data_IF_177433422763
#
_entry.id   IF_177433422763
#
_cell.length_a   1.000
_cell.length_b   1.000
_cell.length_c   1.000
_cell.angle_alpha   90.00
_cell.angle_beta   90.00
_cell.angle_gamma   90.00
#
_symmetry.space_group_name_H-M   'P 1'
#
loop_
_entity.id
_entity.type
_entity.pdbx_description
1 polymer ?
#
# COMPACT_ATOMS: atom_id res chain seq x y z
N UNK A 1 33.40 2.14 40.36
CA UNK A 1 33.94 2.99 39.79
C UNK A 1 32.65 2.93 38.54
N UNK A 2 32.62 4.32 38.78
CA UNK A 2 31.61 4.72 37.48
C UNK A 2 31.87 5.87 36.91
N UNK A 3 32.14 5.94 35.30
CA UNK A 3 32.78 6.87 34.53
C UNK A 3 32.64 6.28 32.96
N UNK A 4 32.36 7.65 32.17
CA UNK A 4 32.59 7.14 31.14
C UNK A 4 31.44 6.33 29.86
N UNK A 5 30.28 7.09 29.45
CA UNK A 5 29.31 6.75 28.45
C UNK A 5 28.45 8.35 28.38
N UNK A 6 29.15 9.34 28.22
CA UNK A 6 28.31 10.84 28.05
C UNK A 6 29.44 11.11 26.58
N UNK A 7 28.94 11.17 25.47
CA UNK A 7 29.37 12.00 25.04
C UNK A 7 30.08 11.70 23.55
N UNK A 8 29.16 10.89 22.68
CA UNK A 8 29.00 11.20 21.19
C UNK A 8 27.96 11.54 20.33
N UNK A 9 27.02 12.24 20.56
CA UNK A 9 25.35 12.59 19.38
C UNK A 9 25.55 14.22 19.53
N UNK A 10 26.34 14.92 19.48
CA UNK A 10 25.86 16.85 19.48
C UNK A 10 26.65 17.00 17.74
N UNK A 11 25.74 16.61 16.55
CA UNK A 11 26.79 16.86 15.13
C UNK A 11 25.24 18.14 14.91
N UNK A 12 25.53 18.89 14.95
CA UNK A 12 25.16 20.24 14.18
C UNK A 12 23.88 19.86 13.10
N UNK A 13 22.76 20.64 14.06
CA UNK A 13 21.90 21.28 13.41
C UNK A 13 22.14 22.38 13.01
N UNK A 14 22.45 22.23 11.28
CA UNK A 14 22.76 23.49 10.24
C UNK A 14 21.57 24.16 10.75
N UNK A 15 21.84 25.19 11.50
CA UNK A 15 21.05 27.09 11.37
C UNK A 15 20.58 27.50 10.30
N UNK A 16 19.40 26.81 9.39
CA UNK A 16 18.63 27.52 8.53
C UNK A 16 18.79 28.44 8.21
N UNK A 17 19.88 29.29 7.19
CA UNK A 17 20.40 30.58 6.84
C UNK A 17 18.77 30.93 5.85
N UNK A 18 18.43 32.26 6.77
CA UNK A 18 17.44 33.27 6.32
C UNK A 18 17.33 33.04 5.03
N UNK A 19 16.92 32.48 3.91
CA UNK A 19 16.57 33.13 2.35
C UNK A 19 15.06 33.23 2.40
N UNK A 20 14.88 34.23 1.92
CA UNK A 20 13.76 34.75 1.78
C UNK A 20 13.20 33.40 0.28
N UNK A 21 11.84 32.64 1.23
CA UNK A 21 10.78 31.52 0.44
C UNK A 21 10.04 31.13 1.79
N UNK A 22 8.48 31.12 1.68
CA UNK A 22 7.33 30.69 2.40
C UNK A 22 8.06 29.56 3.13
N UNK A 23 7.23 29.61 4.48
CA UNK A 23 7.64 28.32 5.65
C UNK A 23 7.33 26.88 4.43
N UNK A 24 8.08 26.15 4.31
CA UNK A 24 7.31 24.71 3.53
C UNK A 24 6.89 23.96 4.69
N UNK A 25 5.67 23.95 4.42
CA UNK A 25 5.40 22.59 5.67
C UNK A 25 5.44 21.22 5.75
N UNK A 26 6.37 21.51 6.56
CA UNK A 26 6.46 19.98 7.19
C UNK A 26 5.50 18.69 7.52
N UNK A 27 4.17 19.07 7.66
CA UNK A 27 2.63 18.59 8.35
C UNK A 27 2.02 18.76 6.72
N UNK A 28 1.54 17.70 6.25
CA UNK A 28 0.82 17.40 5.02
C UNK A 28 -0.51 16.91 5.30
N UNK A 29 -1.97 17.26 5.04
CA UNK A 29 -2.92 16.17 4.82
C UNK A 29 -4.13 16.00 3.90
N UNK A 30 -4.27 15.27 3.53
CA UNK A 30 -4.79 15.23 2.11
C UNK A 30 -6.51 15.23 2.75
N UNK A 31 -7.53 16.12 1.40
CA UNK A 31 -8.76 16.76 1.34
C UNK A 31 -9.18 15.33 1.30
N UNK A 32 -8.52 14.99 -0.73
CA UNK A 32 -9.57 13.94 -1.00
C UNK A 32 -9.39 12.48 -0.35
N UNK A 33 -10.53 12.18 -0.56
CA UNK A 33 -10.22 10.33 -0.49
C UNK A 33 -10.25 9.30 -1.96
N UNK A 34 -9.63 9.69 -2.52
CA UNK A 34 -9.65 9.04 -3.78
C UNK A 34 -8.17 8.66 -3.54
N UNK A 35 -8.05 6.91 -3.59
CA UNK A 35 -6.37 6.52 -3.54
C UNK A 35 -5.06 6.43 -4.43
N UNK A 36 -5.91 7.31 -5.67
CA UNK A 36 -4.86 6.99 -6.54
C UNK A 36 -4.53 8.58 -6.40
N UNK A 37 -4.74 9.32 -6.31
CA UNK A 37 -4.45 10.79 -5.99
C UNK A 37 -3.88 11.19 -4.91
N UNK A 38 -4.40 10.45 -3.79
CA UNK A 38 -3.61 10.46 -2.47
C UNK A 38 -2.05 9.28 -2.60
N UNK A 39 -1.90 8.52 -3.33
CA UNK A 39 -0.72 7.76 -3.51
C UNK A 39 -0.03 8.23 -4.78
N UNK A 40 -0.30 9.13 -5.76
CA UNK A 40 0.10 10.39 -6.38
C UNK A 40 0.71 11.59 -5.75
N UNK A 41 -0.03 12.07 -5.00
CA UNK A 41 0.41 13.07 -3.82
C UNK A 41 1.94 12.36 -2.99
N UNK A 42 1.42 11.36 -2.68
CA UNK A 42 2.47 10.93 -1.81
C UNK A 42 3.86 10.63 -2.58
N UNK A 43 4.02 10.38 -3.61
CA UNK A 43 4.78 10.17 -4.65
C UNK A 43 5.08 11.82 -4.88
N UNK A 44 4.27 12.48 -5.29
CA UNK A 44 5.20 14.30 -5.37
C UNK A 44 5.46 14.55 -4.22
N UNK A 45 5.25 14.25 -2.73
CA UNK A 45 5.89 14.43 -1.64
C UNK A 45 7.48 13.56 -1.78
N UNK A 46 7.37 12.92 -2.06
CA UNK A 46 8.47 11.63 -1.98
C UNK A 46 9.58 12.26 -2.97
N UNK A 47 8.72 12.83 -4.28
CA UNK A 47 10.12 13.00 -5.44
C UNK A 47 10.78 13.54 -5.85
N UNK A 48 9.44 15.06 -5.73
CA UNK A 48 9.49 16.19 -6.60
C UNK A 48 10.22 17.40 -5.23
N UNK A 49 9.02 17.03 -3.92
CA UNK A 49 9.81 18.14 -3.06
C UNK A 49 10.70 17.95 -2.32
N UNK A 50 11.88 18.86 -2.14
CA UNK A 50 13.01 19.01 -1.43
C UNK A 50 12.97 18.37 -0.33
N UNK A 51 13.31 17.23 -0.18
CA UNK A 51 13.30 16.86 1.64
C UNK A 51 14.75 17.24 2.13
N UNK A 52 15.19 17.60 2.27
CA UNK A 52 16.38 17.94 3.27
C UNK A 52 15.68 17.92 4.68
N UNK A 53 14.57 17.74 5.21
CA UNK A 53 13.96 17.41 6.86
C UNK A 53 13.13 16.60 6.15
N UNK A 54 12.51 16.20 7.42
CA UNK A 54 11.78 15.18 7.66
C UNK A 54 9.90 15.64 7.13
N UNK A 55 8.76 15.11 6.31
CA UNK A 55 7.81 15.23 6.02
C UNK A 55 6.76 14.02 6.67
N UNK A 56 5.52 14.73 7.14
CA UNK A 56 4.72 13.76 7.57
C UNK A 56 3.45 14.31 6.75
N UNK A 57 3.10 13.32 5.87
CA UNK A 57 1.25 13.25 5.12
C UNK A 57 0.78 11.83 5.57
N UNK A 58 -0.26 12.50 5.68
CA UNK A 58 -1.60 11.67 6.47
C UNK A 58 -2.54 11.88 5.62
N UNK A 59 -3.77 10.79 5.40
CA UNK A 59 -4.30 10.75 4.10
C UNK A 59 -5.46 9.75 4.44
N UNK A 60 -6.89 10.03 4.42
CA UNK A 60 -7.70 8.51 4.28
C UNK A 60 -8.28 8.39 2.77
N UNK A 61 -8.36 7.03 2.77
CA UNK A 61 -9.25 6.53 1.47
C UNK A 61 -10.70 5.63 1.17
N UNK A 62 -11.23 6.07 0.35
CA UNK A 62 -12.67 5.22 0.02
C UNK A 62 -12.07 3.82 0.31
N UNK A 63 -13.11 3.29 -0.08
CA UNK A 63 -13.25 1.48 -0.04
C UNK A 63 -12.15 1.23 -0.91
N UNK A 64 -11.08 0.39 -0.64
CA UNK A 64 -10.11 0.09 -1.80
C UNK A 64 -9.37 -1.05 -0.83
N UNK A 65 -8.68 -1.85 -1.90
CA UNK A 65 -7.89 -2.94 -1.87
C UNK A 65 -6.71 -2.20 -2.11
N UNK A 66 -5.26 -1.85 -1.23
CA UNK A 66 -4.22 -1.76 -1.91
C UNK A 66 -2.82 -2.41 -1.83
N UNK A 67 -2.48 -2.88 -2.94
CA UNK A 67 -1.68 -4.26 -2.97
C UNK A 67 -0.46 -3.96 -2.74
N UNK A 68 0.83 -4.28 -2.56
CA UNK A 68 1.75 -4.45 -2.41
C UNK A 68 2.71 -3.92 -4.17
N UNK A 69 4.02 -3.48 -4.06
CA UNK A 69 4.77 -3.00 -5.35
C UNK A 69 4.26 -4.49 -6.35
N UNK A 70 5.36 -5.44 -5.62
CA UNK A 70 5.53 -6.59 -6.04
C UNK A 70 4.40 -8.12 -5.73
N UNK A 71 3.06 -7.65 -5.69
CA UNK A 71 1.94 -8.81 -5.14
C UNK A 71 0.86 -9.07 -6.70
N UNK A 72 0.22 -10.37 -6.53
CA UNK A 72 0.00 -10.57 -7.39
C UNK A 72 -1.99 -10.31 -7.38
N UNK A 73 -2.17 -9.52 -7.99
CA UNK A 73 -4.07 -9.18 -7.34
C UNK A 73 -4.37 -10.50 -7.09
N UNK A 74 -4.54 -11.57 -7.93
CA UNK A 74 -5.51 -13.02 -8.25
C UNK A 74 -5.13 -13.42 -6.81
N UNK A 75 -3.55 -13.35 -5.87
CA UNK A 75 -3.76 -14.42 -5.30
C UNK A 75 -4.13 -13.47 -4.19
N UNK A 76 -3.76 -12.10 -3.90
CA UNK A 76 -4.24 -11.21 -2.32
C UNK A 76 -5.75 -10.78 -2.81
N UNK A 77 -6.40 -10.49 -3.48
CA UNK A 77 -7.58 -10.41 -3.43
C UNK A 77 -8.48 -10.55 -4.33
N UNK A 78 -9.79 -10.51 -4.12
CA UNK A 78 -11.36 -11.32 -4.56
C UNK A 78 -11.80 -10.01 -5.44
N UNK A 79 -11.22 -10.53 -6.96
CA UNK A 79 -11.69 -9.23 -7.57
C UNK A 79 -13.24 -9.28 -8.04
N UNK A 80 -13.75 -10.57 -8.04
CA UNK A 80 -15.23 -10.53 -8.15
C UNK A 80 -16.02 -9.65 -6.69
N UNK A 81 -15.30 -10.00 -6.34
CA UNK A 81 -15.86 -8.93 -4.77
C UNK A 81 -15.86 -8.17 -4.97
N UNK A 82 -14.60 -7.34 -5.25
CA UNK A 82 -14.51 -6.10 -5.12
C UNK A 82 -15.27 -5.43 -6.44
N UNK A 83 -15.51 -5.80 -6.98
CA UNK A 83 -16.36 -5.47 -8.08
C UNK A 83 -17.53 -5.29 -7.52
N UNK A 84 -18.46 -6.09 -7.31
CA UNK A 84 -19.88 -6.18 -6.74
C UNK A 84 -19.67 -5.15 -5.93
N UNK A 85 -18.67 -4.61 -4.66
CA UNK A 85 -18.75 -4.05 -3.45
C UNK A 85 -18.81 -2.43 -4.02
N UNK A 86 -17.77 -2.25 -5.45
CA UNK A 86 -17.60 -0.85 -5.68
C UNK A 86 -16.09 -0.37 -5.27
N UNK A 87 -15.41 -1.36 -4.67
CA UNK A 87 -13.94 -1.00 -4.31
C UNK A 87 -13.09 -1.65 -5.08
N UNK A 88 -12.19 -0.05 -4.95
CA UNK A 88 -11.02 -0.37 -5.88
C UNK A 88 -9.76 -0.84 -5.78
N UNK A 89 -9.37 -1.12 -6.92
CA UNK A 89 -8.03 -2.16 -6.47
C UNK A 89 -6.66 -1.11 -7.24
N UNK A 90 -5.90 -0.96 -6.52
CA UNK A 90 -4.61 -0.07 -6.18
C UNK A 90 -3.45 -0.74 -6.11
N UNK A 91 -2.67 -0.72 -7.16
CA UNK A 91 -1.03 -0.92 -6.72
C UNK A 91 -0.41 0.26 -6.18
N UNK A 92 0.31 0.02 -4.56
CA UNK A 92 0.89 1.22 -4.33
C UNK A 92 2.73 0.86 -4.82
N UNK A 93 3.16 1.65 -4.71
CA UNK A 93 4.45 2.18 -5.20
C UNK A 93 5.97 1.25 -4.02
N UNK A 94 5.22 0.99 -2.87
CA UNK A 94 6.05 0.65 -1.91
C UNK A 94 5.66 -1.17 -1.94
N UNK A 95 6.88 -1.92 -1.50
CA UNK A 95 6.30 -3.08 -1.31
C UNK A 95 5.66 -3.77 -0.15
N UNK A 96 5.87 -4.90 0.34
CA UNK A 96 4.80 -5.16 1.71
C UNK A 96 3.68 -5.98 1.25
N UNK A 97 2.64 -6.15 1.90
CA UNK A 97 1.41 -6.99 1.87
C UNK A 97 0.26 -6.30 1.54
N UNK A 98 -1.00 -6.79 1.09
CA UNK A 98 -2.13 -5.98 0.71
C UNK A 98 -2.36 -5.52 2.27
N UNK A 99 -3.08 -4.10 1.29
CA UNK A 99 -4.18 -3.70 3.01
C UNK A 99 -5.95 -3.19 2.35
N UNK A 100 -6.28 -3.27 3.24
CA UNK A 100 -7.79 -2.73 2.90
C UNK A 100 -7.92 -1.32 3.86
N UNK A 101 -8.64 -0.22 2.56
CA UNK A 101 -8.77 0.99 3.38
C UNK A 101 -10.13 1.29 3.29
N UNK A 102 -10.88 1.88 4.05
CA UNK A 102 -12.14 2.51 4.12
C UNK A 102 -11.99 3.96 5.21
N UNK A 103 -13.12 4.16 5.12
CA UNK A 103 -13.01 5.95 5.91
C UNK A 103 -12.61 6.03 7.23
N UNK A 104 -12.48 4.40 7.85
CA UNK A 104 -12.28 4.01 9.35
C UNK A 104 -11.26 4.05 9.66
N UNK A 105 -10.53 3.75 8.23
CA UNK A 105 -8.80 3.78 8.47
C UNK A 105 -7.84 5.18 7.74
N UNK A 106 -7.23 5.66 8.87
CA UNK A 106 -6.34 6.74 8.38
C UNK A 106 -4.63 6.14 8.19
N UNK A 107 -4.26 6.30 6.93
CA UNK A 107 -2.71 6.12 6.27
C UNK A 107 -2.11 7.09 7.01
N UNK A 108 -0.96 7.07 6.95
CA UNK A 108 0.29 8.23 7.45
C UNK A 108 1.49 7.94 6.69
N UNK A 109 2.21 8.83 6.58
CA UNK A 109 3.55 8.19 5.69
C UNK A 109 5.03 9.57 6.37
N UNK A 110 6.00 8.90 6.77
CA UNK A 110 6.61 9.66 7.37
C UNK A 110 8.09 9.57 6.37
N UNK A 111 7.99 10.70 5.78
CA UNK A 111 9.30 10.96 4.69
C UNK A 111 10.32 11.10 5.25
N UNK A 112 11.74 10.63 4.69
CA UNK A 112 12.94 11.35 5.19
C UNK A 112 14.06 10.71 4.22
N UNK A 113 15.77 12.27 4.48
CA UNK A 113 16.30 11.88 4.23
C UNK A 113 17.18 10.03 4.29
N UNK A 114 17.78 9.62 3.95
CA UNK A 114 18.05 7.92 3.67
C UNK A 114 18.72 7.79 5.05
N UNK A 115 20.01 8.54 5.89
CA UNK A 115 20.62 8.43 6.41
C UNK A 115 19.88 8.80 7.87
N UNK A 116 18.67 9.26 7.68
CA UNK A 116 18.14 9.65 8.96
C UNK A 116 16.75 8.61 9.37
N UNK A 117 16.63 7.91 8.33
CA UNK A 117 15.73 6.58 8.11
C UNK A 117 16.12 5.72 9.05
N UNK A 118 15.18 5.55 9.80
CA UNK A 118 14.97 4.60 10.72
C UNK A 118 13.53 3.83 11.04
N UNK A 119 13.63 2.61 10.98
CA UNK A 119 12.30 2.10 10.56
C UNK A 119 11.43 1.70 12.15
N UNK A 120 12.44 1.74 13.52
CA UNK A 120 11.79 1.10 14.45
C UNK A 120 11.32 2.61 15.12
N UNK A 121 12.08 4.20 15.07
CA UNK A 121 11.70 5.07 15.36
C UNK A 121 10.55 5.51 15.07
N UNK A 122 10.22 5.40 13.68
CA UNK A 122 8.73 5.76 12.80
C UNK A 122 8.00 5.05 13.54
N UNK A 123 7.90 3.63 13.66
CA UNK A 123 7.26 2.95 14.25
C UNK A 123 6.55 3.49 16.08
N UNK A 124 8.08 3.54 16.85
CA UNK A 124 7.40 4.39 17.88
C UNK A 124 6.52 5.52 17.90
N UNK A 125 6.92 6.50 16.71
CA UNK A 125 6.20 7.70 17.05
C UNK A 125 4.85 7.44 16.90
N UNK A 126 4.52 6.46 15.93
CA UNK A 126 3.09 6.49 15.53
C UNK A 126 2.49 5.35 16.92
N UNK A 127 3.13 4.54 17.66
CA UNK A 127 2.74 3.98 18.70
C UNK A 127 2.79 4.55 19.63
N UNK A 128 3.72 5.84 19.98
CA UNK A 128 3.41 7.02 21.32
C UNK A 128 2.36 7.67 20.88
N UNK A 129 1.98 8.29 19.76
CA UNK A 129 0.74 9.14 19.30
C UNK A 129 -0.34 8.10 19.46
N UNK A 130 -0.36 6.77 19.36
CA UNK A 130 -1.65 5.82 20.05
C UNK A 130 -1.89 5.95 21.43
N UNK A 131 -0.50 6.22 22.15
CA UNK A 131 -0.49 5.86 23.66
C UNK A 131 -1.42 7.60 24.51
N UNK A 132 -0.66 8.06 23.67
CA UNK A 132 -1.37 9.76 24.17
C UNK A 132 -2.75 9.51 23.75
N UNK A 133 -3.39 8.77 23.24
CA UNK A 133 -4.68 8.82 22.58
C UNK A 133 -5.40 8.15 23.95
N UNK A 134 -4.86 7.80 24.85
CA UNK A 134 -5.46 7.12 26.23
C UNK A 134 -5.51 5.51 26.18
N UNK A 135 -4.85 4.80 25.13
CA UNK A 135 -4.78 3.62 24.91
C UNK A 135 -3.43 2.95 24.93
N UNK A 136 -3.92 1.84 25.90
CA UNK A 136 -2.53 1.19 26.92
C UNK A 136 -2.30 -0.13 26.06
N UNK A 137 -1.34 -1.17 26.73
CA UNK A 137 -1.12 -1.95 26.30
C UNK A 137 -0.44 -1.89 25.03
N UNK A 138 -0.63 -0.67 23.94
CA UNK A 138 0.34 -0.28 22.66
C UNK A 138 2.20 -0.99 22.91
N UNK A 139 2.06 -2.35 21.30
CA UNK A 139 3.44 -2.09 21.25
C UNK A 139 3.65 -1.95 19.99
N UNK A 140 5.30 -2.24 19.42
CA UNK A 140 5.87 -2.48 18.11
C UNK A 140 6.34 -3.91 18.05
N UNK A 141 6.04 -4.38 16.81
CA UNK A 141 6.26 -5.60 16.61
C UNK A 141 7.97 -6.08 15.96
N UNK A 142 8.21 -7.14 15.89
CA UNK A 142 9.83 -7.09 15.39
C UNK A 142 9.46 -6.26 13.46
N UNK A 143 8.38 -7.19 12.66
CA UNK A 143 8.35 -6.20 11.54
C UNK A 143 7.66 -4.74 11.76
N UNK A 144 7.48 -4.19 12.61
CA UNK A 144 7.01 -2.65 12.70
C UNK A 144 5.70 -2.19 12.84
N UNK A 145 4.76 -3.18 13.03
CA UNK A 145 3.83 -3.24 13.18
C UNK A 145 2.93 -2.64 14.53
N UNK A 146 2.44 -1.90 14.47
CA UNK A 146 1.23 -1.42 16.31
C UNK A 146 0.65 -2.44 16.02
N UNK A 147 0.77 -2.58 17.48
CA UNK A 147 -0.49 -3.35 18.31
C UNK A 147 -1.01 -3.23 19.67
N UNK A 148 -2.47 -3.33 20.04
CA UNK A 148 -2.77 -3.25 21.32
C UNK A 148 -3.15 -4.67 21.41
N UNK A 149 -2.15 -5.05 22.97
CA UNK A 149 -2.15 -5.88 23.59
C UNK A 149 -1.46 -6.97 21.94
N UNK A 150 -1.74 -8.00 21.23
CA UNK A 150 -1.68 -9.10 20.64
C UNK A 150 -1.92 -8.69 19.36
N UNK A 151 -3.70 -7.66 18.82
CA UNK A 151 -3.87 -7.62 17.94
C UNK A 151 -3.80 -5.85 16.86
N UNK A 152 -2.54 -6.04 15.83
CA UNK A 152 -2.27 -5.26 15.03
C UNK A 152 -3.70 -4.24 14.26
N UNK A 153 -2.95 -3.32 14.91
CA UNK A 153 -4.45 -1.79 14.94
C UNK A 153 -3.41 -1.02 13.69
N UNK A 154 -1.63 -0.89 13.48
CA UNK A 154 -1.64 -0.36 12.12
C UNK A 154 -0.19 -1.63 11.64
N UNK A 155 -0.40 -1.60 10.27
CA UNK A 155 0.29 -1.96 9.30
C UNK A 155 1.69 -1.21 8.89
N UNK A 156 2.88 -1.60 8.51
CA UNK A 156 4.09 -0.82 7.96
C UNK A 156 3.99 -1.11 6.52
N UNK A 157 4.75 -0.45 5.57
CA UNK A 157 5.41 -0.19 4.50
C UNK A 157 6.58 0.08 4.83
N UNK A 158 7.59 0.34 3.39
CA UNK A 158 8.49 1.30 3.61
C UNK A 158 8.91 0.49 2.12
N UNK A 159 9.50 2.20 1.64
CA UNK A 159 9.97 2.57 0.40
C UNK A 159 11.40 3.04 0.52
N UNK A 160 12.45 2.43 0.22
CA UNK A 160 14.09 2.82 0.19
C UNK A 160 14.39 3.15 -0.81
N UNK A 161 15.19 4.44 -0.75
CA UNK A 161 16.45 4.27 -2.39
C UNK A 161 17.70 5.01 -1.59
N UNK A 162 18.46 5.05 -2.57
CA UNK A 162 19.89 5.91 -2.40
C UNK A 162 19.89 7.04 -1.58
N UNK A 163 18.97 7.95 -1.61
CA UNK A 163 18.78 9.52 -1.29
C UNK A 163 17.21 9.26 0.04
N UNK A 164 16.58 8.82 0.15
CA UNK A 164 15.45 8.81 0.92
C UNK A 164 14.78 7.76 0.77
N UNK A 165 13.87 7.94 2.01
CA UNK A 165 13.23 6.42 2.61
C UNK A 165 11.89 7.48 3.08
N UNK A 166 10.49 6.17 3.11
CA UNK A 166 9.38 6.46 3.86
C UNK A 166 8.44 5.37 4.51
N UNK A 167 8.70 5.54 5.62
CA UNK A 167 7.59 4.72 6.17
C UNK A 167 6.45 4.89 5.86
N UNK A 168 5.12 4.16 5.53
CA UNK A 168 3.93 4.56 5.38
C UNK A 168 3.23 3.34 6.07
N UNK A 169 2.07 3.69 6.92
CA UNK A 169 0.86 2.61 7.26
C UNK A 169 -0.39 3.12 7.43
N UNK A 170 -0.97 1.90 7.88
CA UNK A 170 -2.49 1.90 8.23
C UNK A 170 -3.02 2.37 9.12
N UNK A 171 -3.67 2.97 10.07
CA UNK A 171 -3.84 2.90 11.10
C UNK A 171 -5.99 3.13 11.39
N UNK A 172 -5.75 1.34 11.77
CA UNK A 172 -7.89 1.25 12.13
C UNK A 172 -7.91 1.72 13.21
N UNK A 173 -8.41 2.54 12.80
CA UNK A 173 -9.52 3.54 14.30
C UNK A 173 -10.71 3.05 14.05
N UNK A 174 -11.16 2.75 13.14
CA UNK A 174 -13.04 2.66 13.23
C UNK A 174 -13.22 1.61 11.82
N UNK A 175 -12.63 1.10 11.25
CA UNK A 175 -12.88 0.59 10.02
C UNK A 175 -13.53 -0.66 9.79
N UNK A 176 -14.27 -1.05 9.53
CA UNK A 176 -15.26 -2.45 9.04
C UNK A 176 -14.34 -3.74 8.93
N UNK A 177 -13.97 -4.29 9.80
CA UNK A 177 -12.99 -5.39 9.80
C UNK A 177 -13.76 -6.83 9.02
N UNK A 178 -15.19 -7.00 8.72
CA UNK A 178 -15.70 -7.75 8.46
C UNK A 178 -15.72 -7.63 6.61
N UNK A 179 -15.83 -6.56 6.19
CA UNK A 179 -15.38 -6.02 4.96
C UNK A 179 -14.30 -6.53 4.48
N UNK A 180 -13.02 -6.08 5.36
CA UNK A 180 -11.62 -6.45 5.09
C UNK A 180 -11.34 -7.48 4.91
N UNK A 181 -12.20 -8.56 5.82
CA UNK A 181 -11.84 -10.09 5.65
C UNK A 181 -12.36 -10.74 4.16
N UNK A 182 -13.37 -9.91 4.01
CA UNK A 182 -13.97 -10.55 2.48
C UNK A 182 -12.87 -10.05 1.43
N UNK A 183 -12.89 -9.01 1.11
CA UNK A 183 -11.70 -8.39 0.31
C UNK A 183 -10.64 -9.16 -0.11
N UNK A 184 -9.55 -9.23 1.53
CA UNK A 184 -8.51 -10.34 0.90
C UNK A 184 -8.66 -11.16 1.34
N UNK A 185 -9.35 -11.84 -0.16
CA UNK A 185 -9.13 -13.49 -0.20
C UNK A 185 -8.88 -13.46 -1.60
N UNK A 186 -8.22 -14.48 -2.10
CA UNK A 186 -7.76 -14.93 -3.33
C UNK A 186 -8.97 -14.95 -4.12
N UNK A 187 -8.89 -14.66 -5.45
CA UNK A 187 -9.77 -14.70 -6.45
C UNK A 187 -10.11 -16.01 -6.54
N UNK A 188 -11.15 -16.32 -7.06
CA UNK A 188 -11.39 -17.73 -6.96
C UNK A 188 -11.37 -18.62 -7.97
N UNK A 189 -11.17 -20.02 -8.32
CA UNK A 189 -10.91 -20.47 -9.64
C UNK A 189 -9.53 -20.11 -10.09
N UNK A 190 -8.78 -19.60 -9.94
CA UNK A 190 -7.37 -18.80 -10.12
C UNK A 190 -6.45 -20.23 -10.97
N UNK A 191 -6.70 -20.85 -9.77
CA UNK A 191 -5.68 -21.90 -9.81
C UNK A 191 -3.87 -21.66 -10.27
N UNK A 192 -3.68 -20.76 -9.36
CA UNK A 192 -2.37 -20.67 -9.53
C UNK A 192 -1.65 -21.72 -8.69
N UNK A 193 -0.52 -22.24 -9.29
CA UNK A 193 0.22 -23.47 -9.04
C UNK A 193 1.70 -22.69 -8.35
N UNK A 194 2.04 -21.94 -9.14
CA UNK A 194 3.39 -21.20 -9.01
C UNK A 194 3.28 -19.86 -9.06
N UNK A 195 3.94 -18.98 -8.35
CA UNK A 195 4.33 -17.52 -7.89
C UNK A 195 5.69 -16.90 -7.50
N UNK A 196 6.29 -16.08 -8.58
CA UNK A 196 7.12 -15.36 -7.87
C UNK A 196 6.65 -13.81 -7.18
N UNK A 197 5.63 -13.74 -7.22
CA UNK A 197 4.77 -12.55 -6.40
C UNK A 197 5.27 -12.89 -4.74
N UNK A 198 5.37 -11.42 -4.27
CA UNK A 198 5.42 -11.49 -2.77
C UNK A 198 3.89 -11.46 -1.75
N UNK A 199 3.79 -12.46 -1.59
CA UNK A 199 2.76 -13.29 -0.79
C UNK A 199 2.61 -11.78 0.78
N UNK A 200 1.08 -11.73 1.08
CA UNK A 200 1.08 -11.32 2.24
C UNK A 200 1.06 -12.10 3.28
N UNK A 201 1.15 -11.79 4.64
CA UNK A 201 1.40 -12.61 5.96
C UNK A 201 0.21 -11.84 6.53
N UNK A 202 -0.76 -12.64 7.08
CA UNK A 202 -2.05 -12.45 7.57
C UNK A 202 -0.99 -12.39 9.04
N UNK A 203 -2.19 -11.47 9.75
CA UNK A 203 -2.29 -10.87 11.28
C UNK A 203 -3.27 -10.80 12.07
N UNK A 204 -3.76 -11.08 13.05
CA UNK A 204 -5.04 -10.88 13.71
C UNK A 204 -5.29 -9.14 13.88
N UNK A 205 -6.08 -8.82 13.35
CA UNK A 205 -6.35 -7.35 13.37
C UNK A 205 -7.78 -7.01 14.47
N UNK A 206 -7.23 -5.74 14.81
CA UNK A 206 -8.45 -4.79 15.55
C UNK A 206 -8.71 -2.99 15.23
N UNK A 207 -9.72 -2.54 15.19
CA UNK A 207 -9.75 -1.12 15.35
C UNK A 207 -9.74 -1.06 17.02
N UNK A 208 -9.07 0.54 16.59
CA UNK A 208 -8.83 1.44 18.11
C UNK A 208 -9.84 1.41 18.87
N UNK A 209 -10.78 2.01 17.98
CA UNK A 209 -12.39 2.00 18.73
C UNK A 209 -12.99 0.67 19.53
N UNK A 210 -12.69 -0.54 19.06
CA UNK A 210 -12.80 -1.69 19.60
C UNK A 210 -12.03 -1.92 20.67
N UNK A 211 -11.01 -1.40 20.86
CA UNK A 211 -9.99 -1.72 22.19
C UNK A 211 -9.65 -0.66 23.36
N UNK A 212 -11.00 0.43 23.47
CA UNK A 212 -10.84 0.75 24.44
C UNK A 212 -12.61 1.86 24.30
N UNK A 213 -13.12 2.20 25.25
CA UNK A 213 -13.96 2.93 25.73
C UNK A 213 -13.85 4.36 25.72
N UNK A 214 -12.80 5.08 25.26
CA UNK A 214 -12.23 6.78 24.89
C UNK A 214 -13.04 6.84 24.07
N UNK A 215 -13.25 8.39 23.52
CA UNK A 215 -13.77 9.17 21.72
C UNK A 215 -12.39 9.14 20.86
N UNK A 216 -12.22 7.77 20.42
CA UNK A 216 -11.14 7.59 19.76
C UNK A 216 -12.07 7.93 18.10
N UNK A 217 -11.04 8.48 17.17
CA UNK A 217 -11.52 9.04 16.00
C UNK A 217 -10.02 9.78 15.09
N UNK A 218 -10.28 10.24 13.93
CA UNK A 218 -9.27 10.46 12.86
C UNK A 218 -8.43 11.83 13.19
N UNK A 219 -9.68 13.14 13.40
CA UNK A 219 -9.12 14.24 14.14
C UNK A 219 -8.09 13.96 15.28
N UNK A 220 -7.81 12.95 16.22
CA UNK A 220 -7.66 13.01 17.37
C UNK A 220 -6.40 11.99 17.17
N UNK A 221 -6.15 11.03 15.94
CA UNK A 221 -4.94 10.31 16.03
C UNK A 221 -4.08 11.47 14.64
N UNK A 222 -4.55 12.58 14.16
CA UNK A 222 -3.88 13.29 13.33
C UNK A 222 -2.86 14.55 14.13
N UNK A 223 -3.88 14.45 15.26
CA UNK A 223 -3.24 15.81 16.24
C UNK A 223 -2.30 15.19 17.01
N UNK A 224 -2.28 14.02 17.56
CA UNK A 224 -1.25 13.44 18.32
C UNK A 224 -0.21 12.76 17.15
N UNK A 225 -0.63 12.42 16.44
CA UNK A 225 0.77 12.02 15.52
C UNK A 225 1.38 13.45 14.74
N UNK A 226 0.94 14.04 14.33
CA UNK A 226 1.63 15.71 14.58
C UNK A 226 2.22 16.15 15.59
N UNK A 227 1.97 16.35 16.42
CA UNK A 227 2.89 16.46 17.52
C UNK A 227 3.57 15.68 17.93
N UNK A 228 3.76 13.98 17.90
CA UNK A 228 4.93 12.95 18.45
C UNK A 228 5.90 13.38 17.40
N UNK A 229 5.38 13.07 15.92
CA UNK A 229 6.41 14.02 14.65
C UNK A 229 7.36 15.14 15.02
N UNK A 230 6.49 16.26 15.05
CA UNK A 230 7.24 17.49 15.33
C UNK A 230 7.98 17.55 16.57
N UNK A 231 7.66 17.32 18.02
CA UNK A 231 8.28 16.82 19.13
C UNK A 231 9.54 16.09 18.91
N UNK A 232 10.00 15.09 18.14
CA UNK A 232 10.71 14.74 17.50
C UNK A 232 11.67 14.96 16.55
N UNK A 233 11.12 15.60 15.00
CA UNK A 233 11.61 16.16 14.02
C UNK A 233 12.42 17.64 14.29
N UNK A 234 11.45 18.16 15.50
CA UNK A 234 11.34 19.50 14.93
C UNK A 234 10.89 20.10 16.45
N UNK A 235 12.14 19.68 17.35
CA UNK A 235 12.04 20.21 18.63
C UNK A 235 11.77 21.01 19.35
N UNK A 236 12.53 22.63 18.13
CA UNK A 236 12.57 23.62 18.40
C UNK A 236 10.94 24.70 17.48
N UNK A 237 10.17 23.89 16.92
CA UNK A 237 8.91 24.20 16.58
C UNK A 237 7.48 24.23 17.47
N UNK A 238 7.46 25.64 18.15
CA UNK A 238 6.12 25.34 19.33
C UNK A 238 5.31 27.01 18.91
N UNK A 239 4.32 26.65 18.32
CA UNK A 239 3.05 25.70 18.48
C UNK A 239 4.08 24.58 17.38
N UNK A 240 3.29 23.52 17.58
CA UNK A 240 3.02 22.79 16.68
C UNK A 240 2.34 23.23 15.20
N UNK A 241 3.02 23.00 13.58
CA UNK A 241 2.76 23.86 12.45
C UNK A 241 1.07 23.04 12.09
N UNK A 242 0.73 24.20 11.74
CA UNK A 242 -1.01 23.82 11.63
C UNK A 242 -0.72 22.85 10.22
N UNK A 243 -1.26 21.49 9.72
CA UNK A 243 -0.95 20.82 8.42
C UNK A 243 -1.37 21.61 7.05
N UNK A 244 -0.54 21.38 6.14
CA UNK A 244 -0.86 22.30 5.08
C UNK A 244 -2.09 20.89 3.98
N UNK A 245 -3.13 21.62 3.54
CA UNK A 245 -3.92 20.72 3.38
C UNK A 245 -3.63 20.61 1.89
N UNK A 246 -3.80 19.26 1.22
CA UNK A 246 -3.30 19.51 0.11
C UNK A 246 -4.77 18.59 -1.18
N UNK A 247 -4.97 18.45 -2.22
CA UNK A 247 -6.28 17.33 -2.28
C UNK A 247 -6.28 17.41 -4.34
N UNK A 248 -7.76 18.08 -4.64
CA UNK A 248 -8.35 16.79 -5.75
C UNK A 248 -7.66 18.20 -6.41
N UNK A 249 -7.63 19.16 -6.37
CA UNK A 249 -7.04 20.43 -7.03
C UNK A 249 -5.43 20.24 -7.73
N UNK A 250 -5.09 19.56 -7.65
CA UNK A 250 -3.26 19.14 -7.65
C UNK A 250 -3.59 18.45 -8.72
N UNK A 251 -4.28 17.88 -9.29
CA UNK A 251 -4.77 17.07 -10.52
C UNK A 251 -4.64 17.87 -11.71
N UNK A 252 -4.76 18.83 -11.82
CA UNK A 252 -4.78 20.15 -12.49
C UNK A 252 -3.50 21.09 -12.62
N UNK A 253 -3.50 21.07 -11.18
CA UNK A 253 -2.22 22.50 -11.33
C UNK A 253 -0.60 21.44 -10.99
N UNK A 254 -0.68 20.24 -10.72
CA UNK A 254 0.18 19.55 -10.78
C UNK A 254 0.59 18.63 -11.46
N UNK A 255 1.11 18.82 -12.70
CA UNK A 255 1.77 17.66 -13.89
C UNK A 255 2.54 16.67 -13.34
N UNK A 256 2.72 16.36 -12.58
CA UNK A 256 3.61 15.04 -11.71
C UNK A 256 2.19 14.67 -11.28
N UNK A 257 1.51 15.30 -10.51
CA UNK A 257 0.56 14.26 -9.61
C UNK A 257 -0.58 13.94 -10.74
N UNK A 258 -0.78 14.75 -11.53
CA UNK A 258 -1.81 14.28 -12.59
C UNK A 258 -1.23 12.79 -13.54
N UNK A 259 -0.11 12.90 -14.03
CA UNK A 259 0.43 11.88 -14.54
C UNK A 259 0.44 10.58 -13.45
N UNK A 260 1.11 10.91 -12.32
CA UNK A 260 1.19 9.98 -11.57
C UNK A 260 -0.61 8.98 -11.43
N UNK A 261 -1.43 9.87 -11.26
CA UNK A 261 -2.97 9.41 -11.37
C UNK A 261 -3.86 8.63 -12.62
N UNK A 262 -2.97 9.05 -13.72
CA UNK A 262 -3.36 8.20 -14.67
C UNK A 262 -2.55 6.72 -14.74
N UNK A 263 -0.98 7.16 -14.67
CA UNK A 263 -0.33 5.64 -14.51
C UNK A 263 -1.01 4.74 -13.17
N UNK A 264 -1.55 5.31 -12.14
CA UNK A 264 -1.84 4.54 -10.76
C UNK A 264 -3.18 3.35 -11.57
N UNK A 265 -4.15 4.29 -11.90
CA UNK A 265 -5.05 3.68 -12.84
C UNK A 265 -5.37 3.04 -14.28
N UNK A 266 -4.02 2.57 -14.43
CA UNK A 266 -4.03 1.97 -15.75
C UNK A 266 -3.81 0.18 -15.04
N UNK A 267 -4.26 -0.03 -16.21
CA UNK A 267 -4.27 -1.38 -16.30
C UNK A 267 -2.76 -1.94 -16.25
N UNK A 268 -1.82 -1.94 -17.25
CA UNK A 268 -0.38 -1.79 -17.26
C UNK A 268 -0.10 -1.63 -15.88
N UNK A 269 -0.35 -0.61 -14.73
CA UNK A 269 0.46 -0.46 -13.64
C UNK A 269 -0.23 -1.41 -12.76
N UNK A 270 -1.68 -1.92 -12.36
CA UNK A 270 -2.39 -2.38 -11.82
C UNK A 270 -2.47 -3.94 -11.84
N UNK A 271 -2.15 -4.46 -13.42
CA UNK A 271 -1.59 -6.10 -13.55
C UNK A 271 -0.60 -6.28 -14.17
N UNK A 272 -0.34 -5.63 -15.32
CA UNK A 272 1.01 -5.60 -15.92
C UNK A 272 1.89 -5.20 -15.14
N UNK A 273 2.12 -5.22 -13.58
CA UNK A 273 3.56 -5.22 -13.18
C UNK A 273 3.31 -6.57 -12.50
N UNK A 274 2.47 -7.38 -12.47
CA UNK A 274 2.75 -8.53 -11.79
C UNK A 274 3.99 -9.29 -11.93
N UNK A 275 4.14 -9.74 -10.97
CA UNK A 275 5.26 -11.38 -11.41
C UNK A 275 4.86 -12.26 -11.96
N UNK A 276 6.37 -12.80 -12.41
CA UNK A 276 5.26 -14.41 -13.08
C UNK A 276 4.78 -15.37 -12.19
N UNK A 277 4.06 -15.98 -12.44
CA UNK A 277 3.15 -16.70 -12.12
C UNK A 277 2.19 -18.15 -13.32
N UNK A 278 2.11 -19.60 -12.92
CA UNK A 278 1.49 -19.84 -13.77
C UNK A 278 0.49 -20.91 -13.07
N UNK A 279 -0.84 -20.60 -14.18
CA UNK A 279 -2.20 -21.33 -13.44
C UNK A 279 -2.04 -22.79 -14.31
N UNK A 280 -2.55 -23.43 -13.63
CA UNK A 280 -3.29 -24.94 -13.68
C UNK A 280 -4.60 -24.75 -14.53
N UNK A 281 -5.09 -25.40 -15.65
CA UNK A 281 -6.16 -25.08 -16.27
C UNK A 281 -6.60 -26.86 -16.68
N UNK A 282 -8.04 -27.11 -16.60
CA UNK A 282 -8.06 -28.95 -16.99
C UNK A 282 -9.20 -28.22 -18.42
N UNK A 283 -8.91 -28.19 -19.40
CA UNK A 283 -9.09 -28.35 -20.33
C UNK A 283 -10.07 -29.80 -21.33
N UNK A 284 -11.16 -29.43 -21.37
CA UNK A 284 -11.65 -30.97 -21.83
C UNK A 284 -12.21 -30.87 -23.80
N UNK A 285 -11.80 -31.98 -23.85
CA UNK A 285 -12.46 -32.11 -25.37
C UNK A 285 -14.03 -31.79 -25.81
N UNK A 286 -14.29 -31.53 -26.99
CA UNK A 286 -15.79 -31.27 -27.42
C UNK A 286 -17.35 -32.40 -26.98
N UNK A 287 -15.99 -33.70 -27.42
CA UNK A 287 -16.83 -35.06 -27.00
C UNK A 287 -16.94 -35.32 -25.42
N UNK A 288 -16.05 -34.22 -24.72
CA UNK A 288 -15.64 -34.75 -23.36
C UNK A 288 -14.65 -36.17 -22.96
N UNK A 289 -14.24 -36.58 -24.25
CA UNK A 289 -13.46 -37.91 -23.99
C UNK A 289 -11.64 -37.61 -23.44
N UNK A 290 -11.32 -36.74 -23.74
CA UNK A 290 -10.07 -35.92 -23.45
C UNK A 290 -10.07 -35.22 -22.07
N UNK A 291 -9.47 -35.40 -20.74
CA UNK A 291 -9.41 -33.52 -20.12
C UNK A 291 -8.03 -34.13 -20.03
N UNK A 292 -7.22 -32.77 -20.28
CA UNK A 292 -6.04 -32.53 -19.94
C UNK A 292 -5.91 -31.58 -19.17
N UNK A 293 -4.24 -31.53 -18.61
CA UNK A 293 -3.91 -29.95 -17.89
C UNK A 293 -3.06 -29.56 -18.42
N UNK A 294 -3.18 -27.87 -18.41
CA UNK A 294 -2.72 -26.77 -19.17
C UNK A 294 -2.13 -26.15 -18.05
N UNK A 295 -0.83 -26.06 -18.13
CA UNK A 295 -0.44 -24.77 -17.35
C UNK A 295 0.23 -23.97 -18.42
N UNK A 296 -0.43 -22.42 -18.20
CA UNK A 296 -0.01 -21.41 -18.28
C UNK A 296 0.63 -20.24 -17.74
N UNK A 297 1.57 -19.93 -17.97
CA UNK A 297 2.50 -19.02 -17.46
C UNK A 297 2.59 -17.61 -17.84
N UNK A 298 1.90 -16.42 -16.77
CA UNK A 298 1.90 -15.03 -17.22
C UNK A 298 3.16 -14.54 -16.39
N UNK A 299 3.70 -13.40 -17.88
CA UNK A 299 4.52 -12.57 -17.14
C UNK A 299 3.87 -11.26 -17.08
N UNK A 300 4.22 -9.86 -16.95
CA UNK A 300 3.47 -8.94 -17.05
C UNK A 300 2.04 -8.66 -17.58
N UNK A 301 1.28 -10.04 -17.04
CA UNK A 301 0.15 -9.86 -17.14
C UNK A 301 -0.78 -10.60 -18.42
N UNK A 302 0.94 -11.05 -19.40
CA UNK A 302 0.66 -11.72 -20.73
C UNK A 302 1.14 -13.56 -20.67
N UNK A 303 0.13 -14.13 -21.58
CA UNK A 303 0.73 -15.49 -21.64
C UNK A 303 2.50 -15.50 -22.36
N UNK A 304 3.16 -15.79 -20.95
CA UNK A 304 4.98 -16.02 -22.01
C UNK A 304 4.88 -17.41 -22.56
N UNK A 305 3.82 -18.42 -22.04
CA UNK A 305 4.61 -20.04 -22.38
C UNK A 305 2.87 -21.16 -22.32
N UNK A 306 2.78 -21.69 -22.53
CA UNK A 306 1.51 -22.79 -22.39
C UNK A 306 2.78 -24.07 -22.61
N UNK A 307 2.11 -25.02 -21.30
CA UNK A 307 2.43 -26.40 -21.77
C UNK A 307 1.53 -27.22 -21.34
N UNK A 308 1.47 -28.57 -22.15
CA UNK A 308 0.42 -29.58 -22.05
C UNK A 308 1.00 -30.81 -23.13
N UNK A 309 1.02 -31.79 -22.26
CA UNK A 309 1.33 -33.00 -23.25
C UNK A 309 0.49 -33.27 -24.61
N UNK A 310 1.04 -33.17 -25.45
CA UNK A 310 0.80 -33.68 -26.73
C UNK A 310 0.37 -34.67 -27.64
N UNK A 311 0.93 -36.02 -26.60
CA UNK A 311 0.75 -37.62 -26.83
C UNK A 311 -0.23 -37.42 -26.86
N UNK A 312 -0.89 -38.51 -27.80
CA UNK A 312 -2.62 -38.97 -28.25
C UNK A 312 -3.10 -37.92 -28.34
N UNK A 313 -3.31 -36.41 -28.75
CA UNK A 313 -4.33 -35.35 -28.88
C UNK A 313 -4.73 -35.70 -30.64
N UNK A 314 -5.24 -35.12 -30.95
CA UNK A 314 -5.69 -34.72 -32.36
C UNK A 314 -5.20 -33.85 -32.52
N UNK A 315 -5.10 -33.28 -33.63
CA UNK A 315 -5.18 -31.72 -34.69
C UNK A 315 -5.84 -31.03 -34.73
N UNK A 316 -6.94 -31.39 -34.28
CA UNK A 316 -8.23 -30.41 -33.63
C UNK A 316 -8.54 -29.91 -32.69
N UNK A 317 -8.22 -30.65 -31.33
CA UNK A 317 -7.76 -30.37 -30.23
C UNK A 317 -7.00 -29.38 -29.77
N UNK A 318 -5.65 -29.90 -30.44
CA UNK A 318 -4.46 -29.31 -30.37
C UNK A 318 -4.56 -27.36 -30.89
N UNK A 319 -4.89 -27.61 -32.38
CA UNK A 319 -5.50 -25.96 -32.76
C UNK A 319 -6.37 -25.11 -31.54
N UNK A 320 -7.68 -26.23 -31.06
CA UNK A 320 -7.93 -25.44 -30.11
C UNK A 320 -7.54 -24.68 -28.98
N UNK A 321 -6.17 -25.74 -28.16
CA UNK A 321 -5.75 -25.14 -27.41
C UNK A 321 -4.56 -24.00 -27.59
N UNK A 322 -3.88 -23.92 -28.77
CA UNK A 322 -2.91 -23.34 -29.58
C UNK A 322 -4.07 -21.74 -29.32
N UNK A 323 -5.45 -21.84 -29.82
CA UNK A 323 -6.17 -20.62 -30.02
C UNK A 323 -7.03 -20.18 -28.88
N UNK A 324 -7.25 -21.03 -27.55
CA UNK A 324 -7.27 -20.62 -26.49
C UNK A 324 -6.39 -19.41 -25.66
N UNK A 325 -5.20 -20.14 -25.80
CA UNK A 325 -4.38 -19.87 -24.84
C UNK A 325 -2.63 -19.35 -25.64
N UNK A 326 -3.11 -18.05 -27.05
CA UNK A 326 -2.47 -17.74 -27.56
C UNK A 326 -1.42 -16.81 -26.36
N UNK A 327 0.24 -17.27 -27.21
CA UNK A 327 1.46 -16.55 -26.29
C UNK A 327 1.40 -14.93 -26.96
N UNK A 328 1.61 -14.07 -25.96
CA UNK A 328 1.30 -12.69 -25.90
C UNK A 328 0.06 -12.16 -25.72
N UNK A 329 -1.40 -13.10 -25.63
CA UNK A 329 -2.47 -12.49 -25.30
C UNK A 329 -2.32 -12.22 -23.33
N UNK A 330 -3.12 -10.95 -22.82
CA UNK A 330 -3.35 -10.34 -21.46
C UNK A 330 -4.32 -11.73 -20.91
N UNK A 331 -4.01 -11.78 -19.77
CA UNK A 331 -4.91 -12.50 -18.94
C UNK A 331 -6.29 -11.86 -19.04
N UNK A 332 -7.33 -12.31 -19.58
CA UNK A 332 -8.70 -11.90 -19.63
C UNK A 332 -9.04 -11.82 -18.09
N UNK A 333 -8.85 -10.22 -17.80
CA UNK A 333 -9.48 -9.89 -16.82
C UNK A 333 -10.87 -9.65 -17.23
N UNK A 334 -11.80 -10.85 -17.35
CA UNK A 334 -13.46 -10.44 -17.45
C UNK A 334 -14.02 -9.24 -16.34
N UNK A 335 -13.43 -9.21 -15.90
CA UNK A 335 -13.03 -7.66 -14.67
C UNK A 335 -12.20 -6.44 -15.17
N UNK A 336 -11.77 -6.70 -16.62
CA UNK A 336 -11.28 -5.05 -17.30
C UNK A 336 -12.34 -4.08 -17.24
N UNK A 337 -13.13 -4.13 -16.02
CA UNK A 337 -13.79 -2.87 -15.93
C UNK A 337 -13.52 -2.07 -15.68
N UNK A 338 -14.95 -1.37 -16.68
CA UNK A 338 -15.38 0.33 -16.33
C UNK A 338 -14.59 0.84 -15.50
N UNK A 339 -13.16 0.48 -15.31
CA UNK A 339 -12.28 2.21 -15.17
C UNK A 339 -12.32 3.38 -16.06
N UNK A 340 -13.28 3.15 -16.31
CA UNK A 340 -13.65 4.19 -17.36
C UNK A 340 -14.64 4.91 -17.19
N UNK A 341 -15.97 4.72 -16.68
CA UNK A 341 -16.52 5.30 -16.56
C UNK A 341 -17.32 5.99 -15.03
N UNK A 342 -16.79 6.87 -14.84
CA UNK A 342 -16.96 8.16 -13.77
C UNK A 342 -16.20 9.25 -13.41
#
# INVERSE_FOLDING_TARGET
MAGALRGVFARSIATVGSSSGGNKSVIWTSSSLDPYINLSIEEYLFRKVEVVSPILFIYRNRKSVIIGRNQNPWQEANLEELVRQGTLLVRRRSGGGTVYHDEGNTNYSVMLPRDQFERRVNAGLVANAVQEMGIDHVNVTDRYDVCVGDRKVSGSAFRITSKRAYHHGTMLISSNLAQLKGALRPTPNMNIVDSKAVGSVRSPVTSLVDSVTSHVNHHRFVHHLSRAFSRHYYPSLDPVPHPHVIGESELERNEFVGAGYKELKSWNWIFGQTPQFTRLFHVQSDDHSICIPVEVTYKNGSIMETKFDTSNLDPAFLQKLSRRFPTGDVIDCAFSLSLDTT
#
